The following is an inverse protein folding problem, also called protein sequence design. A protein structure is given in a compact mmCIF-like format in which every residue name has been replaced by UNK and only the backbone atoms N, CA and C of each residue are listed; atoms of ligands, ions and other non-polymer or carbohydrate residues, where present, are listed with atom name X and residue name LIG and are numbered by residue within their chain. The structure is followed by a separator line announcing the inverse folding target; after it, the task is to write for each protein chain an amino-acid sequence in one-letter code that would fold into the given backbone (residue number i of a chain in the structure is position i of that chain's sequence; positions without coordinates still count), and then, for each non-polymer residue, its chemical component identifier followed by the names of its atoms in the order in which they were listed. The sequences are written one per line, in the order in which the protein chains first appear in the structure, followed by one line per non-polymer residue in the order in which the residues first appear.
data_IF_753650881856
#
_entry.id   IF_753650881856
#
_cell.length_a   1.000
_cell.length_b   1.000
_cell.length_c   1.000
_cell.angle_alpha   90.00
_cell.angle_beta   90.00
_cell.angle_gamma   90.00
#
_symmetry.space_group_name_H-M   'P 1'
#
loop_
_entity.id
_entity.type
_entity.pdbx_description
1 polymer ?
#
# COMPACT_ATOMS: atom_id res chain seq x y z
N UNK A 1 51.33 -23.83 -48.45
CA UNK A 1 51.73 -22.69 -47.76
C UNK A 1 50.62 -22.16 -47.21
N UNK A 2 51.06 -21.44 -45.71
CA UNK A 2 49.92 -21.01 -45.35
C UNK A 2 49.55 -19.01 -44.94
N UNK A 3 48.69 -18.67 -45.04
CA UNK A 3 48.05 -17.58 -44.66
C UNK A 3 46.81 -17.45 -43.68
N UNK A 4 46.54 -17.28 -42.45
CA UNK A 4 46.18 -16.27 -41.61
C UNK A 4 45.27 -15.30 -42.32
N UNK A 5 44.11 -14.77 -41.08
CA UNK A 5 43.67 -13.89 -41.34
C UNK A 5 42.58 -14.32 -40.40
N UNK A 6 42.30 -14.42 -39.40
CA UNK A 6 42.13 -13.10 -38.23
C UNK A 6 40.87 -12.87 -38.06
N UNK A 7 39.53 -13.91 -37.81
CA UNK A 7 38.56 -13.71 -36.97
C UNK A 7 37.83 -12.38 -37.13
N UNK A 8 36.97 -12.25 -37.88
CA UNK A 8 35.94 -10.99 -37.83
C UNK A 8 34.25 -11.08 -37.04
N UNK A 9 34.41 -10.58 -35.97
CA UNK A 9 33.54 -11.42 -35.20
C UNK A 9 32.17 -10.68 -35.09
N UNK A 10 30.92 -10.95 -35.62
CA UNK A 10 29.76 -9.78 -35.96
C UNK A 10 30.18 -9.35 -34.11
N UNK A 11 29.78 -7.96 -34.09
CA UNK A 11 30.06 -6.94 -32.92
C UNK A 11 28.24 -6.95 -32.66
N UNK A 12 28.24 -8.14 -31.87
CA UNK A 12 26.89 -8.12 -31.71
C UNK A 12 25.98 -6.97 -30.71
N UNK A 13 25.15 -6.04 -31.14
CA UNK A 13 24.55 -5.44 -30.07
C UNK A 13 24.07 -5.46 -28.83
N UNK A 14 24.53 -4.77 -27.76
CA UNK A 14 24.33 -4.81 -27.00
C UNK A 14 23.62 -3.45 -26.28
N UNK A 15 22.67 -2.94 -26.35
CA UNK A 15 21.89 -1.68 -26.36
C UNK A 15 20.95 -2.68 -25.24
N UNK A 16 21.37 -3.10 -23.71
CA UNK A 16 20.56 -3.70 -23.06
C UNK A 16 20.37 -2.51 -21.83
N UNK A 17 18.92 -2.25 -21.86
CA UNK A 17 18.77 -2.13 -20.18
C UNK A 17 18.75 -0.62 -20.18
N UNK A 18 18.14 0.15 -20.87
CA UNK A 18 17.68 1.40 -19.85
C UNK A 18 16.59 0.78 -19.01
N UNK A 19 17.13 0.32 -17.58
CA UNK A 19 16.10 -0.22 -16.29
C UNK A 19 16.86 0.52 -15.02
N UNK A 20 16.37 1.98 -15.18
CA UNK A 20 16.76 2.40 -13.79
C UNK A 20 16.49 1.48 -12.70
N UNK A 21 17.57 1.45 -11.86
CA UNK A 21 17.36 0.83 -10.96
C UNK A 21 16.87 1.93 -10.10
N UNK A 22 15.87 1.62 -9.61
CA UNK A 22 15.04 3.02 -9.01
C UNK A 22 15.22 2.31 -7.21
N UNK A 23 16.05 2.79 -6.49
CA UNK A 23 16.45 2.37 -4.90
C UNK A 23 14.98 2.31 -4.35
N UNK A 24 13.90 2.39 -4.73
CA UNK A 24 12.74 2.33 -4.28
C UNK A 24 12.16 0.97 -4.23
N UNK A 25 11.90 0.11 -3.03
CA UNK A 25 11.58 -1.14 -2.68
C UNK A 25 10.57 -1.68 -3.76
N UNK A 26 10.39 -2.34 -3.98
CA UNK A 26 9.12 -3.06 -4.94
C UNK A 26 8.35 -3.23 -4.55
N UNK A 27 6.59 -2.53 -4.85
CA UNK A 27 5.76 -2.23 -4.48
C UNK A 27 4.61 -3.36 -5.02
N UNK A 28 3.42 -3.63 -4.28
CA UNK A 28 1.97 -4.08 -4.81
C UNK A 28 0.95 -3.43 -4.51
N UNK A 29 0.03 -3.22 -5.69
CA UNK A 29 -1.46 -2.77 -5.25
C UNK A 29 -2.22 -3.38 -4.40
N UNK A 30 -2.45 -3.32 -3.40
CA UNK A 30 -3.62 -4.07 -2.56
C UNK A 30 -4.67 -3.15 -2.42
N UNK A 31 -5.50 -4.27 -2.77
CA UNK A 31 -7.03 -3.55 -1.90
C UNK A 31 -7.94 -4.80 -1.40
N UNK A 32 -9.08 -4.61 -1.09
CA UNK A 32 -9.97 -5.37 -0.15
C UNK A 32 -11.07 -4.60 0.55
N UNK A 33 -11.55 -5.01 1.73
CA UNK A 33 -12.59 -4.72 2.69
C UNK A 33 -11.89 -4.99 4.07
N UNK A 34 -12.42 -3.93 5.22
CA UNK A 34 -12.65 -3.94 6.59
C UNK A 34 -14.43 -3.72 7.11
N UNK A 35 -14.58 -4.66 7.74
CA UNK A 35 -15.40 -4.82 8.71
C UNK A 35 -15.21 -4.43 10.02
N UNK A 36 -16.27 -4.42 11.04
CA UNK A 36 -16.06 -4.09 12.14
C UNK A 36 -17.57 -4.89 13.17
N UNK A 37 -17.22 -5.69 13.30
CA UNK A 37 -18.38 -6.45 13.82
C UNK A 37 -19.05 -7.01 12.70
N UNK A 38 -18.94 -7.43 11.54
CA UNK A 38 -19.59 -7.89 10.52
C UNK A 38 -20.56 -7.16 10.00
N UNK A 39 -20.02 -5.27 10.03
CA UNK A 39 -20.47 -4.47 9.09
C UNK A 39 -19.15 -3.69 8.51
N UNK A 40 -19.88 -3.29 7.03
CA UNK A 40 -18.84 -2.63 6.76
C UNK A 40 -18.23 -1.69 7.04
N UNK A 41 -16.69 -1.33 7.40
CA UNK A 41 -16.02 0.21 8.15
C UNK A 41 -16.50 1.48 7.21
N UNK A 42 -17.58 1.83 7.88
CA UNK A 42 -17.90 3.50 6.66
C UNK A 42 -17.06 4.23 6.94
N UNK A 43 -15.46 4.30 7.43
CA UNK A 43 -14.80 5.61 7.04
C UNK A 43 -13.61 4.91 8.12
N UNK A 44 -12.24 5.09 7.02
CA UNK A 44 -11.03 4.91 8.07
C UNK A 44 -10.02 4.85 7.33
N UNK A 45 -8.70 4.92 7.65
CA UNK A 45 -7.10 4.91 7.47
C UNK A 45 -7.06 3.68 7.22
N UNK A 46 -6.14 2.79 6.63
CA UNK A 46 -5.54 1.39 6.62
C UNK A 46 -3.95 2.03 6.57
N UNK A 47 -3.22 1.70 7.09
CA UNK A 47 -1.25 1.69 7.03
C UNK A 47 -0.80 0.61 7.05
N UNK A 48 -0.21 0.92 6.21
CA UNK A 48 1.02 -0.59 6.17
C UNK A 48 2.48 -0.20 6.74
N UNK A 49 2.86 -0.81 7.57
CA UNK A 49 4.04 -0.48 7.91
C UNK A 49 5.36 -1.58 7.79
N UNK A 50 5.95 -1.44 7.17
CA UNK A 50 6.97 -2.38 6.99
C UNK A 50 7.53 -2.78 8.10
N UNK A 51 7.71 -4.44 8.13
CA UNK A 51 9.11 -4.70 9.38
C UNK A 51 10.01 -5.35 8.58
N UNK A 52 11.22 -5.28 8.52
CA UNK A 52 11.83 -4.01 9.36
C UNK A 52 11.22 -2.84 8.94
N UNK A 53 11.49 -1.77 9.76
CA UNK A 53 10.84 -0.22 9.22
C UNK A 53 11.40 -0.46 7.82
N UNK A 54 10.41 1.06 7.24
CA UNK A 54 10.77 1.62 6.10
C UNK A 54 9.19 2.33 5.47
N UNK A 55 9.33 2.98 4.00
CA UNK A 55 8.47 3.07 3.63
C UNK A 55 6.67 2.91 3.71
N UNK A 56 6.04 3.96 4.99
CA UNK A 56 4.74 3.28 5.33
C UNK A 56 3.99 3.55 3.75
N UNK A 57 2.97 3.05 3.70
CA UNK A 57 1.62 3.40 2.23
C UNK A 57 0.42 3.07 3.47
N UNK A 58 -0.88 3.95 2.77
CA UNK A 58 -1.88 4.57 3.21
C UNK A 58 -3.03 4.21 2.22
N UNK A 59 -4.10 3.94 2.34
CA UNK A 59 -5.62 4.05 1.63
C UNK A 59 -6.47 4.49 2.77
N UNK A 60 -7.42 5.20 1.90
CA UNK A 60 -8.90 5.40 2.69
C UNK A 60 -9.45 4.45 2.63
N UNK A 61 -10.09 4.19 4.00
CA UNK A 61 -11.55 3.15 3.95
C UNK A 61 -13.08 3.94 3.77
N UNK A 62 -13.68 3.65 2.61
CA UNK A 62 -15.38 3.92 2.65
C UNK A 62 -16.09 3.04 2.31
N UNK A 63 -16.90 2.54 2.93
CA UNK A 63 -18.08 1.57 2.73
C UNK A 63 -17.98 0.58 2.62
N UNK A 64 -16.26 0.21 3.63
CA UNK A 64 -15.82 -0.89 3.70
C UNK A 64 -14.71 -1.44 2.71
N UNK A 65 -14.44 -0.34 1.65
CA UNK A 65 -13.70 -0.94 0.93
C UNK A 65 -12.43 -0.30 0.83
N UNK A 66 -10.87 -0.53 0.44
CA UNK A 66 -10.17 0.32 0.77
C UNK A 66 -9.13 -0.31 -0.69
N UNK A 67 -8.35 0.82 -1.59
CA UNK A 67 -6.97 0.51 -2.45
C UNK A 67 -5.96 1.32 -1.78
N UNK A 68 -4.54 0.36 -1.95
CA UNK A 68 -3.76 1.98 -1.98
C UNK A 68 -2.78 1.14 -3.49
N UNK A 69 -2.91 2.16 -4.15
CA UNK A 69 -1.49 2.57 -5.32
C UNK A 69 -1.12 3.46 -5.56
N UNK A 70 -0.76 4.27 -4.68
CA UNK A 70 -0.23 5.67 -4.48
C UNK A 70 1.70 5.09 -4.24
N UNK A 71 2.26 5.47 -5.29
CA UNK A 71 3.03 5.01 -5.37
C UNK A 71 3.93 3.76 -5.80
N UNK A 72 2.94 3.29 -6.54
CA UNK A 72 2.60 1.92 -6.79
C UNK A 72 2.09 0.78 -6.11
N UNK A 73 1.96 1.27 -5.12
CA UNK A 73 1.32 0.69 -3.80
C UNK A 73 2.12 -0.52 -2.64
N UNK A 74 1.83 -1.26 -2.13
CA UNK A 74 2.55 -1.32 -0.75
C UNK A 74 3.60 -2.03 -1.04
N UNK A 75 4.86 -1.95 0.02
CA UNK A 75 5.96 -2.68 -0.62
C UNK A 75 5.70 -3.85 -0.37
N UNK A 76 6.81 -4.72 -0.75
CA UNK A 76 6.44 -5.73 -0.71
C UNK A 76 7.25 -6.53 0.55
N UNK A 77 6.62 -7.83 1.12
CA UNK A 77 7.13 -8.25 2.50
C UNK A 77 6.49 -8.00 3.76
N UNK A 78 7.23 -8.33 4.78
CA UNK A 78 5.86 -8.26 6.07
C UNK A 78 5.59 -6.86 6.29
N UNK A 79 4.41 -7.05 6.65
CA UNK A 79 3.60 -5.21 6.95
C UNK A 79 2.99 -5.64 8.21
N UNK A 80 3.16 -4.55 9.24
CA UNK A 80 1.94 -4.65 10.11
C UNK A 80 1.01 -3.75 9.84
N UNK A 81 -0.65 -3.91 9.84
CA UNK A 81 -1.47 -3.37 9.27
C UNK A 81 -2.20 -2.49 10.20
N UNK A 82 -2.52 -1.09 10.37
CA UNK A 82 -2.57 0.12 11.13
C UNK A 82 -4.02 0.40 10.53
N UNK A 83 -5.22 -0.08 11.15
CA UNK A 83 -6.20 0.46 10.97
C UNK A 83 -7.06 1.44 12.22
N UNK A 84 -8.02 2.80 11.80
CA UNK A 84 -8.02 3.50 12.31
C UNK A 84 -9.41 3.93 11.87
N UNK A 85 -10.32 3.70 12.50
CA UNK A 85 -11.45 4.94 12.20
C UNK A 85 -12.12 6.07 12.12
N UNK A 86 -12.38 6.87 11.09
CA UNK A 86 -11.68 7.91 10.92
C UNK A 86 -13.57 8.86 10.53
N UNK A 87 -14.33 9.65 10.83
CA UNK A 87 -15.71 10.55 10.08
C UNK A 87 -15.41 10.35 8.56
N UNK A 88 -16.27 9.79 8.05
CA UNK A 88 -16.65 10.30 6.61
C UNK A 88 -17.17 12.10 6.39
N UNK A 89 -16.15 12.60 5.86
CA UNK A 89 -16.32 14.01 5.34
C UNK A 89 -16.96 13.95 4.00
N UNK A 90 -17.37 15.39 4.25
CA UNK A 90 -18.36 15.50 2.70
C UNK A 90 -17.35 15.83 1.82
N UNK A 91 -17.54 15.43 0.41
CA UNK A 91 -16.75 15.56 -0.73
C UNK A 91 -16.13 17.38 -1.03
N UNK A 92 -16.80 18.11 -0.84
CA UNK A 92 -16.69 19.35 -0.72
C UNK A 92 -15.43 19.42 0.58
N UNK A 93 -15.35 19.09 1.59
CA UNK A 93 -13.87 19.14 2.65
C UNK A 93 -12.38 18.39 1.75
N UNK A 94 -12.92 17.81 0.48
CA UNK A 94 -11.61 16.94 -0.46
C UNK A 94 -10.57 18.36 -0.61
N UNK A 95 -9.42 18.32 0.08
CA UNK A 95 -7.92 19.53 -0.03
C UNK A 95 -8.34 20.20 1.37
N UNK A 96 -8.74 19.90 2.10
CA UNK A 96 -8.65 20.85 3.49
C UNK A 96 -8.63 19.99 4.52
N UNK A 97 -7.45 20.75 4.72
CA UNK A 97 -6.53 20.46 6.45
C UNK A 97 -7.41 19.91 7.56
N UNK A 98 -7.04 18.87 8.04
CA UNK A 98 -8.16 17.86 9.62
C UNK A 98 -8.17 19.63 10.33
N UNK A 99 -7.43 20.42 10.37
CA UNK A 99 -7.32 21.83 10.90
C UNK A 99 -8.44 22.85 10.58
N UNK A 100 -9.15 23.03 9.78
CA UNK A 100 -9.83 23.63 8.96
C UNK A 100 -10.78 22.92 8.89
N UNK A 101 -11.59 21.64 8.85
CA UNK A 101 -12.58 20.83 8.86
C UNK A 101 -13.00 20.72 10.31
N UNK A 102 -13.62 21.47 11.23
CA UNK A 102 -14.39 21.55 12.53
C UNK A 102 -14.31 19.43 12.35
N UNK A 103 -13.26 18.95 13.33
CA UNK A 103 -13.09 17.86 13.51
C UNK A 103 -14.19 17.59 15.03
N UNK A 104 -14.81 18.25 14.87
CA UNK A 104 -15.26 18.68 16.33
C UNK A 104 -17.19 18.24 16.12
N UNK A 105 -17.15 18.14 14.82
CA UNK A 105 -18.67 17.84 14.37
C UNK A 105 -19.38 16.11 14.42
N UNK A 106 -18.44 15.13 14.38
CA UNK A 106 -18.38 13.75 14.19
C UNK A 106 -17.62 12.94 14.88
N UNK A 107 -17.45 12.29 15.86
CA UNK A 107 -16.75 11.25 16.33
C UNK A 107 -16.25 10.03 15.29
N UNK A 108 -14.97 10.07 15.45
CA UNK A 108 -14.55 9.01 14.62
C UNK A 108 -15.06 7.66 15.04
N UNK A 109 -14.89 6.82 13.85
CA UNK A 109 -15.98 5.49 14.35
C UNK A 109 -14.91 4.86 15.30
N UNK A 110 -15.31 4.12 16.44
CA UNK A 110 -14.39 3.69 17.22
C UNK A 110 -13.94 2.18 16.94
N UNK A 111 -12.68 2.40 16.34
CA UNK A 111 -11.60 0.70 16.20
C UNK A 111 -11.20 0.69 17.25
N UNK A 112 -11.00 -0.63 17.72
CA UNK A 112 -10.10 -0.85 19.03
C UNK A 112 -8.65 -1.04 18.69
N UNK A 113 -8.12 -0.59 20.13
CA UNK A 113 -6.86 0.01 20.09
C UNK A 113 -5.55 -1.14 19.69
N UNK A 114 -5.84 -2.24 19.60
CA UNK A 114 -5.36 -3.51 19.07
C UNK A 114 -5.14 -3.51 17.76
N UNK A 115 -6.18 -2.39 16.77
CA UNK A 115 -6.04 -2.44 15.34
C UNK A 115 -4.95 -1.30 14.92
N UNK A 116 -4.75 -0.13 16.42
CA UNK A 116 -4.05 0.94 15.93
C UNK A 116 -2.57 1.05 15.96
N UNK A 117 -1.76 1.54 16.62
CA UNK A 117 -0.44 1.79 16.13
C UNK A 117 0.45 0.45 16.70
N UNK A 118 0.32 -0.08 17.62
CA UNK A 118 0.88 -1.22 18.36
C UNK A 118 -0.31 -2.51 17.51
N UNK A 119 -0.54 -2.98 16.29
CA UNK A 119 -1.83 -3.87 15.49
C UNK A 119 -1.39 -4.80 15.87
N UNK A 120 -1.83 -6.09 16.01
CA UNK A 120 -1.80 -7.65 16.23
C UNK A 120 -1.93 -7.88 14.54
N UNK A 121 -2.08 -7.35 13.50
CA UNK A 121 -2.56 -7.27 12.39
C UNK A 121 -0.64 -7.63 11.23
N UNK A 122 -0.67 -8.36 10.83
CA UNK A 122 -0.03 -8.72 9.94
C UNK A 122 -0.38 -9.04 8.52
N UNK A 123 0.20 -8.72 7.51
CA UNK A 123 0.03 -8.55 6.25
C UNK A 123 1.75 -9.10 5.65
N UNK A 124 1.52 -9.78 4.42
CA UNK A 124 2.88 -10.58 3.82
C UNK A 124 2.34 -10.25 2.56
N UNK A 125 3.58 -9.23 1.73
CA UNK A 125 3.26 -8.73 0.45
C UNK A 125 3.59 -9.27 -0.59
N UNK A 126 3.48 -10.22 -1.42
CA UNK A 126 4.34 -10.99 -2.09
C UNK A 126 4.44 -10.20 -3.80
N UNK A 127 5.09 -10.33 -4.41
CA UNK A 127 5.62 -9.85 -5.87
C UNK A 127 4.01 -10.32 -6.75
N UNK A 128 3.88 -9.75 -7.40
CA UNK A 128 2.75 -9.79 -8.54
C UNK A 128 2.00 -8.92 -9.43
N UNK A 129 2.06 -9.20 -10.76
CA UNK A 129 1.51 -8.43 -11.52
C UNK A 129 0.16 -7.91 -11.35
N UNK A 130 -0.86 -8.29 -10.52
CA UNK A 130 -2.00 -8.07 -10.49
C UNK A 130 -2.09 -7.24 -9.21
N UNK A 131 -3.28 -6.74 -8.28
CA UNK A 131 -3.24 -6.18 -7.15
C UNK A 131 -3.70 -7.57 -6.43
N UNK A 132 -3.18 -7.23 -4.82
CA UNK A 132 -3.20 -8.03 -3.91
C UNK A 132 -4.65 -8.18 -3.10
N UNK A 133 -5.23 -9.26 -2.81
CA UNK A 133 -6.77 -8.94 -1.82
C UNK A 133 -6.74 -9.01 -0.44
N UNK A 134 -6.61 -8.37 0.15
CA UNK A 134 -6.66 -8.75 1.78
C UNK A 134 -8.14 -8.11 2.23
N UNK A 135 -8.65 -8.80 2.81
CA UNK A 135 -9.68 -8.58 3.68
C UNK A 135 -9.66 -8.70 5.64
N UNK A 136 -10.08 -7.75 5.79
CA UNK A 136 -9.85 -7.40 7.39
C UNK A 136 -10.94 -7.51 8.00
N UNK A 137 -11.45 -8.64 8.61
CA UNK A 137 -12.70 -8.60 9.86
C UNK A 137 -12.68 -8.15 11.20
N UNK A 138 -12.74 -6.99 11.58
CA UNK A 138 -12.35 -6.53 13.08
C UNK A 138 -13.36 -6.88 14.15
N UNK A 139 -13.45 -7.08 15.28
CA UNK A 139 -13.75 -7.23 16.38
C UNK A 139 -13.39 -6.73 17.10
N UNK A 140 -14.51 -6.13 18.41
CA UNK A 140 -14.47 -5.48 19.53
C UNK A 140 -13.77 -6.30 20.18
#
# INVERSE_FOLDING_TARGET
MPAKGLLLLPALLLLVGCGGISDAPDRRVVTGTVTLDGAPLEGGVIRFRPLPEGPIAAGKIRDGKYEVTNKGGVPLGKQRVEIKGTPILPADTAGMSLGEIDAATKPAIPVPDKYHKNSELEADIEAGGDPLVLDFDLKN
#
